data_IF_685375530588
#
_entry.id   IF_685375530588
#
_cell.length_a   1.000
_cell.length_b   1.000
_cell.length_c   1.000
_cell.angle_alpha   90.00
_cell.angle_beta   90.00
_cell.angle_gamma   90.00
#
_symmetry.space_group_name_H-M   'P 1'
#
loop_
_entity.id
_entity.type
_entity.pdbx_description
1 polymer ?
#
# COMPACT_ATOMS: atom_id res chain seq x y z
N UNK A 1 -2.18 5.72 27.82
CA UNK A 1 -3.67 5.21 28.04
C UNK A 1 -4.83 5.20 26.90
N UNK A 2 -4.74 3.69 26.36
CA UNK A 2 -5.26 4.14 24.59
C UNK A 2 -6.62 3.97 25.10
N UNK A 3 -7.48 5.13 24.65
CA UNK A 3 -8.90 5.33 24.46
C UNK A 3 -9.16 4.07 23.81
N UNK A 4 -9.46 3.29 23.65
CA UNK A 4 -10.40 2.01 22.89
C UNK A 4 -12.06 3.01 22.99
N UNK A 5 -12.82 3.19 22.37
CA UNK A 5 -13.57 3.34 21.98
C UNK A 5 -15.09 2.61 20.93
N UNK A 6 -15.35 1.48 21.35
CA UNK A 6 -16.36 1.16 20.42
C UNK A 6 -17.35 2.22 20.03
N UNK A 7 -17.85 2.30 18.97
CA UNK A 7 -18.78 2.91 18.70
C UNK A 7 -20.03 2.53 17.16
N UNK A 8 -21.02 2.36 16.75
CA UNK A 8 -21.69 2.29 15.60
C UNK A 8 -21.69 3.88 15.33
N UNK A 9 -21.12 3.73 13.80
CA UNK A 9 -21.00 4.97 12.95
C UNK A 9 -21.89 5.07 12.10
N UNK A 10 -22.08 6.36 11.14
CA UNK A 10 -22.97 6.68 10.64
C UNK A 10 -22.85 6.60 8.92
N UNK A 11 -22.52 4.84 8.56
CA UNK A 11 -22.09 4.69 7.14
C UNK A 11 -21.94 2.91 7.14
N UNK A 12 -22.36 2.15 8.70
CA UNK A 12 -22.29 1.06 9.13
C UNK A 12 -21.07 0.28 9.01
N UNK A 13 -19.99 1.07 9.00
CA UNK A 13 -18.41 0.32 9.25
C UNK A 13 -17.92 0.17 10.52
N UNK A 14 -18.55 -0.89 11.04
CA UNK A 14 -17.86 -1.83 12.18
C UNK A 14 -16.31 -2.30 11.93
N UNK A 15 -15.74 -1.55 12.54
CA UNK A 15 -14.27 -2.36 13.09
C UNK A 15 -12.97 -1.42 14.28
N UNK A 16 -12.14 -1.91 14.58
CA UNK A 16 -11.20 -1.38 15.02
C UNK A 16 -10.05 -0.95 14.52
N UNK A 17 -9.96 0.20 13.90
CA UNK A 17 -9.07 1.01 13.01
C UNK A 17 -7.72 1.36 14.33
N UNK A 18 -6.83 2.15 14.17
CA UNK A 18 -5.83 2.13 15.23
C UNK A 18 -6.36 3.58 15.50
N UNK A 19 -6.59 4.72 16.91
CA UNK A 19 -6.79 5.46 17.48
C UNK A 19 -6.28 6.64 16.31
N UNK A 20 -5.76 6.82 15.59
CA UNK A 20 -4.63 7.81 15.13
C UNK A 20 -5.66 8.55 13.75
N UNK A 21 -6.32 7.27 13.05
CA UNK A 21 -6.86 7.07 11.97
C UNK A 21 -8.50 7.71 12.20
N UNK A 22 -8.94 7.33 13.40
CA UNK A 22 -10.50 7.46 13.52
C UNK A 22 -10.61 9.10 13.64
N UNK A 23 -9.22 9.83 14.23
CA UNK A 23 -9.45 11.56 14.59
C UNK A 23 -9.09 12.04 13.08
N UNK A 24 -8.96 11.89 12.22
CA UNK A 24 -8.58 12.37 10.79
C UNK A 24 -9.43 11.62 9.95
N UNK A 25 -10.73 10.92 10.23
CA UNK A 25 -11.81 10.38 9.23
C UNK A 25 -12.68 11.43 10.14
N UNK A 26 -12.82 11.48 11.34
CA UNK A 26 -14.39 12.09 12.09
C UNK A 26 -13.64 14.04 11.88
N UNK A 27 -12.53 14.21 11.90
CA UNK A 27 -12.62 15.68 11.31
C UNK A 27 -12.47 15.58 9.45
N UNK A 28 -12.20 14.99 9.30
CA UNK A 28 -12.98 15.06 7.30
C UNK A 28 -14.33 14.77 7.06
N UNK A 29 -15.05 13.93 7.81
CA UNK A 29 -16.73 14.02 7.99
C UNK A 29 -17.27 15.23 8.61
N UNK A 30 -16.28 15.49 9.21
CA UNK A 30 -17.12 17.04 9.94
C UNK A 30 -16.95 18.16 9.10
N UNK A 31 -15.67 18.39 8.13
CA UNK A 31 -15.59 18.81 6.69
C UNK A 31 -14.47 20.07 7.84
N UNK A 32 -13.75 19.72 8.99
CA UNK A 32 -13.07 19.98 9.65
C UNK A 32 -11.36 20.24 8.43
N UNK A 33 -10.50 21.47 8.38
CA UNK A 33 -9.68 21.42 8.06
C UNK A 33 -8.12 21.26 9.34
N UNK A 34 -7.66 20.00 8.55
CA UNK A 34 -7.19 19.03 9.47
C UNK A 34 -5.94 18.82 8.33
N UNK A 35 -4.47 19.42 8.98
CA UNK A 35 -3.29 19.13 9.05
C UNK A 35 -2.23 17.47 9.25
N UNK A 36 -2.09 16.92 8.43
CA UNK A 36 -1.40 15.85 8.54
C UNK A 36 -0.40 14.90 7.59
N UNK A 37 0.47 14.11 7.95
CA UNK A 37 1.27 13.61 7.08
C UNK A 37 0.50 11.67 6.19
N UNK A 38 0.49 12.32 5.31
CA UNK A 38 0.65 10.68 4.19
C UNK A 38 1.49 10.49 3.41
N UNK A 39 1.47 9.18 3.42
CA UNK A 39 2.27 8.34 2.00
C UNK A 39 1.99 7.77 1.00
N UNK A 40 1.79 7.85 0.15
CA UNK A 40 1.60 6.67 -1.23
C UNK A 40 2.28 5.60 -1.50
N UNK A 41 1.96 4.16 -1.64
CA UNK A 41 0.55 3.92 -1.40
C UNK A 41 0.12 3.51 -0.23
N UNK A 42 -1.28 4.40 0.14
CA UNK A 42 -1.82 3.59 1.35
C UNK A 42 -3.58 3.82 1.16
N UNK A 43 -4.00 3.42 2.37
CA UNK A 43 -5.61 2.79 2.21
C UNK A 43 -6.52 3.91 2.27
N UNK A 44 -6.31 5.33 2.76
CA UNK A 44 -6.45 6.78 2.53
C UNK A 44 -6.95 7.06 0.76
N UNK A 45 -5.74 6.45 0.25
CA UNK A 45 -5.39 6.57 -1.32
C UNK A 45 -6.29 5.51 -1.74
N UNK A 46 -6.99 4.23 -1.54
CA UNK A 46 -7.76 3.58 -2.34
C UNK A 46 -9.13 4.04 -2.22
N UNK A 47 -9.28 5.00 -0.61
CA UNK A 47 -10.61 5.28 -1.20
C UNK A 47 -11.39 6.47 -0.95
N UNK A 48 -10.33 7.06 -1.46
CA UNK A 48 -9.95 8.96 -1.67
C UNK A 48 -9.72 9.04 -3.02
N UNK A 49 -9.25 7.95 -3.94
CA UNK A 49 -8.57 8.11 -5.07
C UNK A 49 -8.76 9.10 -6.56
N UNK A 50 -9.90 9.69 -6.66
CA UNK A 50 -10.56 10.53 -7.47
C UNK A 50 -10.84 11.33 -6.44
N UNK A 51 -10.20 11.72 -5.00
CA UNK A 51 -10.31 13.32 -4.39
C UNK A 51 -9.47 13.46 -4.10
N UNK A 52 -8.14 12.71 -3.77
CA UNK A 52 -6.83 13.36 -3.96
C UNK A 52 -6.53 13.91 -5.31
N UNK A 53 -5.63 14.80 -5.46
CA UNK A 53 -4.86 15.57 -6.13
C UNK A 53 -5.74 16.93 -7.55
N UNK A 54 -6.34 17.12 -7.27
CA UNK A 54 -6.73 18.60 -7.81
C UNK A 54 -6.85 19.70 -7.43
N UNK A 55 -7.46 20.95 -7.73
CA UNK A 55 -7.76 22.53 -7.13
C UNK A 55 -9.33 22.04 -6.64
N UNK A 56 -9.55 21.12 -6.38
CA UNK A 56 -11.44 21.16 -5.87
C UNK A 56 -11.81 19.72 -4.83
N UNK A 57 -10.37 18.68 -4.75
CA UNK A 57 -10.00 17.50 -4.06
C UNK A 57 -10.49 17.64 -2.43
N UNK A 58 -10.75 16.28 -1.80
CA UNK A 58 -10.83 16.67 -0.65
C UNK A 58 -9.34 16.54 0.45
N UNK A 59 -8.32 16.30 -0.25
CA UNK A 59 -6.78 16.26 0.33
C UNK A 59 -5.93 17.00 -0.38
N UNK A 60 -5.55 18.35 -0.22
CA UNK A 60 -4.53 18.84 -0.94
C UNK A 60 -3.04 18.34 -0.81
N UNK A 61 -2.07 18.04 -1.25
CA UNK A 61 -0.82 17.68 -1.49
C UNK A 61 -0.15 19.39 -0.63
N UNK A 62 0.50 20.06 0.30
CA UNK A 62 1.47 20.61 0.62
C UNK A 62 2.12 20.69 -0.23
N UNK A 63 2.82 21.83 -0.49
CA UNK A 63 3.82 22.18 -1.75
C UNK A 63 5.00 22.62 -0.55
N UNK A 64 6.33 22.11 -0.82
CA UNK A 64 7.42 22.45 0.14
C UNK A 64 8.70 22.98 -0.38
N UNK A 65 8.41 24.57 -1.07
CA UNK A 65 9.19 25.22 -1.94
C UNK A 65 10.72 25.15 -1.15
N UNK A 66 10.66 24.32 -0.49
CA UNK A 66 12.32 24.94 0.11
C UNK A 66 13.28 23.05 0.11
N UNK A 67 12.53 22.21 -0.21
CA UNK A 67 12.69 20.90 -0.41
C UNK A 67 13.18 20.56 0.88
N UNK A 68 12.46 19.27 1.66
CA UNK A 68 13.13 18.78 2.70
C UNK A 68 14.04 18.22 2.87
N UNK A 69 14.60 17.67 1.59
CA UNK A 69 15.67 16.73 1.17
C UNK A 69 16.57 17.57 0.29
N UNK A 70 17.22 18.70 0.30
CA UNK A 70 17.76 19.86 -0.39
C UNK A 70 19.26 19.19 -1.32
N UNK A 71 18.80 18.78 -2.38
CA UNK A 71 20.38 18.63 -3.09
C UNK A 71 19.68 19.29 -4.46
N UNK A 72 20.48 20.52 -5.30
CA UNK A 72 19.30 21.21 -5.86
C UNK A 72 19.39 21.08 -7.03
N UNK A 73 19.47 19.69 -7.74
CA UNK A 73 19.60 19.26 -9.23
C UNK A 73 18.56 18.02 -9.45
N UNK A 74 17.30 18.48 -9.76
CA UNK A 74 16.67 17.59 -10.59
C UNK A 74 15.31 16.96 -10.18
N UNK A 75 14.28 17.31 -9.54
CA UNK A 75 12.87 16.68 -9.39
C UNK A 75 12.20 17.48 -9.23
N UNK A 76 10.63 17.41 -9.68
CA UNK A 76 9.41 18.13 -9.58
C UNK A 76 8.92 17.96 -8.38
N UNK A 77 8.87 19.10 -7.50
CA UNK A 77 9.00 19.78 -5.97
C UNK A 77 7.45 20.20 -5.70
N UNK A 78 6.75 18.96 -6.23
CA UNK A 78 5.28 19.35 -5.63
C UNK A 78 5.27 19.18 -4.11
N UNK A 79 5.63 18.57 -3.37
CA UNK A 79 5.65 18.05 -2.27
C UNK A 79 6.76 17.81 -1.18
N UNK A 80 8.00 18.23 -1.24
CA UNK A 80 9.01 18.25 -0.16
C UNK A 80 9.72 16.82 -0.55
N UNK A 81 9.07 15.48 -1.19
CA UNK A 81 9.86 14.20 -0.93
C UNK A 81 9.96 14.30 -2.54
N UNK A 82 11.24 13.06 -3.03
CA UNK A 82 10.72 12.70 -4.29
C UNK A 82 9.84 11.53 -4.48
N UNK A 83 9.71 11.26 -5.90
CA UNK A 83 8.72 10.08 -5.42
C UNK A 83 9.90 8.60 -4.79
N UNK A 84 9.05 8.37 -3.95
CA UNK A 84 9.50 7.00 -3.13
C UNK A 84 9.43 5.55 -4.04
N UNK A 85 10.74 4.35 -4.39
CA UNK A 85 11.09 3.11 -4.64
C UNK A 85 10.60 2.32 -3.32
N UNK A 86 9.61 1.55 -3.37
CA UNK A 86 9.55 0.38 -2.11
C UNK A 86 10.11 -0.48 -2.87
N UNK A 87 11.57 -1.48 -2.31
CA UNK A 87 12.49 -2.59 -2.74
C UNK A 87 12.20 -3.56 -1.95
N UNK A 88 12.47 -4.61 -2.93
CA UNK A 88 12.54 -6.25 -2.18
C UNK A 88 13.64 -6.10 -2.06
N UNK A 89 14.66 -5.96 -0.51
CA UNK A 89 15.24 -6.79 0.33
C UNK A 89 16.02 -7.92 0.26
N UNK A 90 17.05 -8.86 0.08
CA UNK A 90 17.13 -9.90 0.40
C UNK A 90 18.75 -10.18 1.17
N UNK A 91 19.20 -11.26 1.73
CA UNK A 91 20.10 -11.32 2.62
C UNK A 91 21.04 -11.73 1.27
N UNK A 92 22.60 -11.34 1.56
CA UNK A 92 23.40 -11.54 0.71
C UNK A 92 23.76 -12.93 0.85
N UNK A 93 24.44 -13.52 -0.37
CA UNK A 93 24.59 -14.90 -0.16
C UNK A 93 23.59 -16.10 -0.80
N UNK A 94 22.18 -15.07 -1.12
CA UNK A 94 21.10 -15.67 -1.73
C UNK A 94 21.19 -16.00 -3.06
N UNK A 95 22.13 -15.48 -4.08
CA UNK A 95 21.91 -15.21 -5.54
C UNK A 95 22.93 -16.48 -5.79
N UNK A 96 23.95 -17.00 -4.88
CA UNK A 96 24.81 -18.00 -4.86
C UNK A 96 23.93 -19.38 -4.83
N UNK A 97 23.06 -19.29 -3.94
CA UNK A 97 22.11 -20.50 -2.80
C UNK A 97 20.75 -20.69 -4.11
N UNK A 98 20.10 -19.53 -4.17
CA UNK A 98 18.97 -19.82 -5.22
C UNK A 98 19.04 -18.42 -6.62
N UNK A 99 19.86 -18.47 -7.05
CA UNK A 99 19.49 -17.65 -8.09
C UNK A 99 18.29 -17.44 -9.04
N UNK A 100 17.38 -18.60 -8.98
CA UNK A 100 15.98 -18.65 -9.38
C UNK A 100 15.32 -17.59 -8.62
N UNK A 101 15.66 -18.48 -7.23
CA UNK A 101 14.49 -16.73 -6.67
C UNK A 101 14.90 -15.74 -6.57
N UNK A 102 16.29 -14.79 -7.07
CA UNK A 102 16.49 -13.77 -6.69
C UNK A 102 16.18 -13.30 -8.46
N UNK A 103 16.18 -14.10 -9.07
CA UNK A 103 15.77 -13.40 -10.47
C UNK A 103 14.23 -13.36 -10.70
N UNK A 104 13.21 -13.90 -9.76
CA UNK A 104 11.79 -13.42 -9.47
C UNK A 104 11.77 -12.73 -8.66
N UNK A 105 12.65 -12.47 -7.44
CA UNK A 105 12.19 -11.17 -6.75
C UNK A 105 12.90 -9.60 -7.45
N UNK A 106 13.68 -9.89 -8.50
CA UNK A 106 14.17 -8.76 -9.46
C UNK A 106 13.02 -8.36 -10.44
N UNK A 107 11.87 -9.30 -10.45
CA UNK A 107 11.11 -9.09 -11.74
C UNK A 107 9.34 -8.77 -10.82
N UNK A 108 9.07 -9.02 -9.80
CA UNK A 108 8.28 -9.10 -8.84
C UNK A 108 8.64 -7.36 -9.09
N UNK A 109 6.94 -6.63 -9.65
CA UNK A 109 6.84 -5.15 -9.49
C UNK A 109 5.12 -4.79 -9.41
N UNK A 110 5.02 -4.34 -8.55
CA UNK A 110 3.23 -3.58 -8.13
C UNK A 110 3.31 -2.75 -8.12
N UNK A 111 2.01 -2.50 -8.56
CA UNK A 111 1.25 -0.67 -9.38
C UNK A 111 1.28 -0.18 -7.62
N UNK A 112 1.11 1.32 -7.71
CA UNK A 112 0.61 1.71 -6.66
C UNK A 112 -0.70 1.46 -6.27
N UNK A 113 -1.31 1.42 -7.37
CA UNK A 113 -2.76 1.28 -7.60
C UNK A 113 -3.31 -0.25 -6.76
N UNK A 114 -2.29 -1.29 -6.98
CA UNK A 114 -2.37 -2.98 -6.34
C UNK A 114 -2.62 -2.29 -5.13
N UNK A 115 -1.20 -1.94 -4.52
CA UNK A 115 -0.84 -1.78 -2.88
C UNK A 115 -1.96 -0.73 -2.60
N UNK A 116 -2.32 0.10 -2.81
CA UNK A 116 -3.24 1.03 -2.07
C UNK A 116 -4.94 0.18 -2.10
N UNK A 117 -5.39 -0.65 -3.19
CA UNK A 117 -6.22 -1.57 -3.22
C UNK A 117 -6.44 -3.01 -2.08
N UNK A 118 -5.03 -3.23 -1.74
CA UNK A 118 -4.68 -4.10 -1.08
C UNK A 118 -5.02 -3.49 0.71
N UNK A 119 -4.03 -1.93 0.88
CA UNK A 119 -4.04 -1.25 1.92
C UNK A 119 -5.84 -1.18 2.63
N UNK A 120 -6.39 -0.79 1.68
CA UNK A 120 -7.75 -0.20 1.53
C UNK A 120 -8.77 -1.49 2.09
N UNK A 121 -8.29 -2.69 1.33
CA UNK A 121 -9.13 -4.19 1.76
C UNK A 121 -8.72 -3.88 3.46
N UNK A 122 -7.19 -4.03 3.57
CA UNK A 122 -6.84 -4.75 5.12
C UNK A 122 -7.58 -3.60 6.02
N UNK A 123 -7.68 -2.39 5.77
CA UNK A 123 -7.41 -1.45 6.77
C UNK A 123 -9.27 -1.36 6.79
N UNK A 124 -9.68 -1.04 5.68
CA UNK A 124 -11.46 -0.72 5.65
C UNK A 124 -12.20 -1.76 5.90
N UNK A 125 -12.16 -2.44 4.97
CA UNK A 125 -13.18 -4.07 4.37
C UNK A 125 -12.79 -4.48 5.49
N UNK A 126 -11.56 -5.16 6.14
CA UNK A 126 -11.37 -5.61 7.13
C UNK A 126 -10.80 -5.08 8.20
N UNK A 127 -11.30 -3.46 8.65
CA UNK A 127 -10.85 -3.53 9.88
C UNK A 127 -9.93 -3.71 10.22
N UNK A 128 -8.73 -3.53 9.79
CA UNK A 128 -7.18 -4.47 10.43
C UNK A 128 -7.28 -6.08 10.96
N UNK A 129 -8.12 -6.51 10.88
CA UNK A 129 -8.56 -7.69 11.33
C UNK A 129 -8.36 -9.21 10.81
N UNK A 130 -7.66 -8.37 9.08
CA UNK A 130 -7.78 -9.89 8.12
C UNK A 130 -6.99 -10.91 9.02
N UNK A 131 -7.20 -12.16 8.89
CA UNK A 131 -6.48 -13.35 9.39
C UNK A 131 -5.51 -13.97 8.43
N UNK A 132 -4.50 -14.51 8.56
CA UNK A 132 -3.59 -14.84 7.67
C UNK A 132 -4.33 -15.41 6.55
N UNK A 133 -4.86 -16.39 6.92
CA UNK A 133 -5.71 -17.19 5.71
C UNK A 133 -6.80 -16.12 4.60
N UNK A 134 -7.27 -14.96 5.07
CA UNK A 134 -8.36 -14.19 4.23
C UNK A 134 -6.79 -13.08 3.33
N UNK A 135 -5.89 -12.82 3.95
CA UNK A 135 -4.88 -12.19 3.04
C UNK A 135 -4.24 -13.31 2.03
N UNK A 136 -3.90 -14.81 2.50
CA UNK A 136 -3.37 -15.52 1.58
C UNK A 136 -4.41 -15.71 0.45
N UNK A 137 -6.20 -15.43 0.88
CA UNK A 137 -6.83 -15.75 -0.33
C UNK A 137 -7.08 -14.07 -0.89
N UNK A 138 -6.93 -13.25 -0.37
CA UNK A 138 -6.64 -11.53 -1.36
C UNK A 138 -5.75 -12.04 -2.80
N UNK A 139 -4.49 -12.31 -1.82
CA UNK A 139 -3.29 -12.62 -2.93
C UNK A 139 -3.34 -14.00 -4.01
N UNK A 140 -4.06 -14.84 -3.49
CA UNK A 140 -4.32 -16.01 -4.67
C UNK A 140 -5.11 -15.68 -5.83
N UNK A 141 -6.72 -14.91 -5.13
CA UNK A 141 -6.98 -13.95 -5.80
C UNK A 141 -6.56 -13.05 -7.19
N UNK A 142 -6.12 -11.99 -6.20
CA UNK A 142 -4.98 -11.28 -7.40
C UNK A 142 -4.15 -11.47 -8.23
N UNK A 143 -3.48 -13.37 -7.68
CA UNK A 143 -2.55 -13.55 -9.07
C UNK A 143 -3.03 -14.22 -10.11
N UNK A 144 -4.74 -14.84 -9.74
CA UNK A 144 -5.47 -15.17 -10.83
C UNK A 144 -5.99 -13.97 -11.56
N UNK A 145 -6.36 -12.93 -11.42
CA UNK A 145 -6.71 -12.07 -12.35
C UNK A 145 -5.45 -11.12 -12.58
N UNK A 146 -4.51 -11.23 -12.21
CA UNK A 146 -3.48 -10.50 -12.79
C UNK A 146 -2.08 -11.55 -13.43
N UNK A 147 -3.15 -12.83 -13.70
CA UNK A 147 -2.09 -14.08 -14.34
C UNK A 147 -1.12 -13.68 -15.60
N UNK A 148 -1.30 -12.61 -16.00
CA UNK A 148 -0.29 -12.35 -17.24
C UNK A 148 0.76 -11.98 -17.03
N UNK A 149 0.78 -10.63 -16.05
CA UNK A 149 1.85 -10.49 -14.83
C UNK A 149 1.97 -10.66 -14.41
N UNK A 150 2.08 -12.11 -13.47
CA UNK A 150 2.44 -12.79 -12.62
C UNK A 150 3.76 -14.07 -13.09
N UNK A 151 2.50 -14.47 -14.75
CA UNK A 151 3.35 -15.13 -15.97
C UNK A 151 4.87 -14.69 -16.13
N UNK A 152 4.65 -12.86 -16.31
CA UNK A 152 6.31 -12.72 -16.87
C UNK A 152 6.84 -12.10 -15.77
N UNK A 153 7.22 -12.51 -15.21
CA UNK A 153 8.03 -12.64 -13.48
C UNK A 153 8.58 -13.80 -13.70
N UNK A 154 7.87 -15.09 -13.85
CA UNK A 154 7.99 -16.21 -13.99
C UNK A 154 8.54 -17.34 -15.40
N UNK A 155 8.59 -16.01 -16.11
CA UNK A 155 9.33 -16.61 -17.62
C UNK A 155 10.68 -16.46 -18.00
N UNK A 156 11.01 -18.08 -17.74
CA UNK A 156 12.23 -18.57 -17.95
C UNK A 156 12.53 -19.17 -16.65
N UNK A 157 11.79 -18.79 -15.87
CA UNK A 157 12.57 -19.73 -14.40
C UNK A 157 11.93 -21.07 -14.73
N UNK A 158 12.49 -21.95 -14.53
CA UNK A 158 12.27 -23.71 -14.68
C UNK A 158 11.15 -24.01 -13.28
N UNK A 159 10.10 -24.27 -13.76
CA UNK A 159 9.04 -24.56 -13.11
C UNK A 159 8.93 -25.73 -12.11
N UNK A 160 10.20 -26.39 -12.24
CA UNK A 160 10.60 -28.08 -11.92
C UNK A 160 10.70 -28.24 -10.42
N UNK A 161 10.12 -26.83 -9.60
CA UNK A 161 10.73 -26.93 -8.09
C UNK A 161 9.29 -26.55 -7.53
N UNK A 162 8.35 -25.59 -8.07
CA UNK A 162 7.18 -25.34 -7.23
C UNK A 162 6.23 -26.07 -7.15
N UNK A 163 6.19 -27.37 -7.53
CA UNK A 163 5.02 -28.62 -7.05
C UNK A 163 5.15 -28.40 -5.44
N UNK A 164 3.73 -28.25 -5.25
CA UNK A 164 3.63 -29.00 -3.63
C UNK A 164 3.35 -30.18 -4.05
N UNK A 165 4.36 -31.04 -3.34
CA UNK A 165 4.91 -32.20 -2.54
C UNK A 165 5.48 -32.34 -1.64
N UNK A 166 4.65 -31.58 -0.61
CA UNK A 166 4.96 -32.04 0.81
C UNK A 166 4.24 -31.27 1.97
N UNK A 167 2.76 -31.37 1.88
CA UNK A 167 1.49 -30.58 2.83
C UNK A 167 0.24 -32.09 2.78
#
# INVERSE_FOLDING_TARGET
PALVSTGVYPRGRVGEVSGNFYLLWNKLDAQEDVLFYLWTPHHLSGEYADALCDEGGQILWLTDPWGFFSEPEGTDYYTGFPGATIYIAYRVGLEDEHPDVVTLLERISMTIADVNAYCYWESIVKGGEATVKEKSEYARKWIVDNRAEVNSWLAGLQAERLTPEDS
#
